data_IF_727360942694
#
_entry.id   IF_727360942694
#
_cell.length_a   1.000
_cell.length_b   1.000
_cell.length_c   1.000
_cell.angle_alpha   90.00
_cell.angle_beta   90.00
_cell.angle_gamma   90.00
#
_symmetry.space_group_name_H-M   'P 1'
#
loop_
_entity.id
_entity.type
_entity.pdbx_description
1 polymer ?
#
# COMPACT_ATOMS: atom_id res chain seq x y z
N UNK A 1 -19.87 -20.16 24.31
CA UNK A 1 -18.92 -20.64 24.25
C UNK A 1 -18.69 -21.03 22.19
N UNK A 2 -19.76 -21.54 22.00
CA UNK A 2 -19.89 -21.52 20.34
C UNK A 2 -19.80 -20.17 19.80
N UNK A 3 -20.62 -18.71 20.29
CA UNK A 3 -20.70 -17.93 19.61
C UNK A 3 -19.05 -17.08 19.53
N UNK A 4 -18.14 -17.28 20.62
CA UNK A 4 -16.98 -16.61 20.24
C UNK A 4 -16.20 -17.61 19.52
N UNK A 5 -15.91 -19.18 19.27
CA UNK A 5 -15.41 -19.69 18.21
C UNK A 5 -16.11 -19.28 17.01
N UNK A 6 -16.95 -18.79 16.72
CA UNK A 6 -17.74 -18.73 15.14
C UNK A 6 -17.11 -17.16 15.09
N UNK A 7 -16.94 -16.24 16.08
CA UNK A 7 -16.26 -15.19 15.73
C UNK A 7 -15.13 -14.84 15.26
N UNK A 8 -14.46 -16.00 16.19
CA UNK A 8 -13.62 -16.37 16.07
C UNK A 8 -12.73 -16.55 14.71
N UNK A 9 -13.69 -17.99 14.23
CA UNK A 9 -13.71 -18.41 12.87
C UNK A 9 -13.33 -17.18 11.57
N UNK A 10 -14.65 -16.18 11.63
CA UNK A 10 -14.99 -15.04 11.05
C UNK A 10 -13.74 -14.12 10.67
N UNK A 11 -13.33 -14.06 12.34
CA UNK A 11 -11.80 -12.82 12.18
C UNK A 11 -10.73 -13.19 11.39
N UNK A 12 -10.50 -14.98 11.51
CA UNK A 12 -9.18 -15.33 10.66
C UNK A 12 -10.06 -15.28 9.21
N UNK A 13 -10.63 -15.99 9.11
CA UNK A 13 -11.00 -15.57 7.61
C UNK A 13 -10.89 -14.35 6.91
N UNK A 14 -11.37 -13.41 7.55
CA UNK A 14 -11.21 -11.87 7.52
C UNK A 14 -9.92 -11.86 7.41
N UNK A 15 -8.85 -11.68 8.03
CA UNK A 15 -7.51 -11.63 7.92
C UNK A 15 -6.54 -12.30 7.04
N UNK A 16 -7.13 -13.29 6.71
CA UNK A 16 -6.91 -14.41 5.50
C UNK A 16 -7.35 -13.51 4.23
N UNK A 17 -8.24 -13.05 4.18
CA UNK A 17 -8.28 -12.38 2.66
C UNK A 17 -7.92 -11.24 2.57
N UNK A 18 -8.15 -10.04 3.82
CA UNK A 18 -7.11 -9.09 3.95
C UNK A 18 -5.74 -9.15 3.63
N UNK A 19 -5.26 -10.24 3.80
CA UNK A 19 -3.36 -10.58 4.00
C UNK A 19 -3.53 -11.19 2.46
N UNK A 20 -4.37 -11.49 1.59
CA UNK A 20 -4.29 -12.25 0.18
C UNK A 20 -4.17 -10.85 -0.57
N UNK A 21 -5.55 -10.29 -0.56
CA UNK A 21 -5.34 -8.83 -0.95
C UNK A 21 -4.53 -7.58 -1.04
N UNK A 22 -3.96 -8.01 0.10
CA UNK A 22 -2.75 -6.81 0.29
C UNK A 22 -1.50 -7.59 -0.58
N UNK A 23 -1.30 -8.36 -0.86
CA UNK A 23 -0.20 -9.18 -1.18
C UNK A 23 -0.50 -9.10 -3.15
N UNK A 24 -1.78 -9.08 -3.50
CA UNK A 24 -2.20 -9.42 -4.63
C UNK A 24 -1.76 -7.98 -5.24
N UNK A 25 -2.38 -6.95 -4.42
CA UNK A 25 -2.05 -5.41 -4.54
C UNK A 25 -0.72 -5.26 -4.45
N UNK A 26 -0.05 -5.31 -3.87
CA UNK A 26 1.26 -5.38 -3.66
C UNK A 26 2.40 -5.76 -5.10
N UNK A 27 1.88 -6.74 -5.62
CA UNK A 27 2.30 -7.43 -7.25
C UNK A 27 1.66 -6.28 -8.15
N UNK A 28 0.51 -6.03 -8.28
CA UNK A 28 -0.19 -5.10 -8.83
C UNK A 28 0.66 -4.19 -9.24
N UNK A 29 0.87 -3.23 -7.83
CA UNK A 29 2.02 -2.06 -7.91
C UNK A 29 3.22 -2.49 -8.68
N UNK A 30 3.53 -3.48 -7.90
CA UNK A 30 4.87 -3.67 -8.52
C UNK A 30 5.27 -3.97 -10.46
N UNK A 31 4.42 -4.43 -10.79
CA UNK A 31 4.30 -4.68 -12.25
C UNK A 31 3.93 -3.30 -12.52
N UNK A 32 2.72 -2.57 -12.07
CA UNK A 32 2.32 -0.97 -12.91
C UNK A 32 4.13 -0.21 -12.36
N UNK A 33 4.62 -0.34 -11.27
CA UNK A 33 5.76 0.36 -11.14
C UNK A 33 6.38 0.13 -12.61
N UNK A 34 6.81 -1.03 -12.84
CA UNK A 34 7.91 -1.44 -13.33
C UNK A 34 7.56 -0.98 -14.99
N UNK A 35 6.59 -1.33 -15.44
CA UNK A 35 5.68 -0.81 -16.81
C UNK A 35 6.21 0.68 -16.73
N UNK A 36 5.51 1.63 -15.67
CA UNK A 36 5.57 3.12 -15.83
C UNK A 36 6.80 3.30 -15.84
N UNK A 37 7.70 2.89 -14.99
CA UNK A 37 9.61 2.99 -15.19
C UNK A 37 10.04 2.84 -16.64
N UNK A 38 9.80 1.78 -17.23
CA UNK A 38 10.12 1.44 -18.46
C UNK A 38 9.70 2.04 -19.78
N UNK A 39 7.94 2.72 -19.51
CA UNK A 39 7.83 3.37 -20.23
C UNK A 39 8.32 5.16 -20.17
N UNK A 40 8.82 5.07 -19.24
CA UNK A 40 9.11 6.61 -18.74
C UNK A 40 10.50 6.94 -19.02
N UNK A 41 11.26 5.94 -18.98
CA UNK A 41 12.43 5.85 -18.86
C UNK A 41 13.20 6.20 -17.89
N UNK A 42 12.60 6.75 -16.83
CA UNK A 42 13.55 7.82 -15.78
C UNK A 42 13.34 6.32 -14.33
N UNK A 43 13.81 5.61 -13.60
CA UNK A 43 13.73 5.34 -12.49
C UNK A 43 14.06 6.38 -11.28
N UNK A 44 12.47 5.58 -10.65
CA UNK A 44 11.96 6.51 -9.01
C UNK A 44 10.92 7.55 -9.46
N UNK A 45 10.88 7.53 -11.13
CA UNK A 45 9.49 8.89 -11.29
C UNK A 45 8.53 8.77 -10.32
N UNK A 46 7.87 7.25 -10.15
CA UNK A 46 6.74 7.42 -9.50
C UNK A 46 6.74 7.97 -7.63
N UNK A 47 8.11 7.45 -6.91
CA UNK A 47 8.43 8.41 -5.98
C UNK A 47 8.54 9.65 -5.61
N UNK A 48 9.17 10.45 -6.90
CA UNK A 48 9.16 11.53 -7.30
C UNK A 48 7.76 12.11 -7.18
N UNK A 49 7.03 11.94 -8.08
CA UNK A 49 5.84 12.21 -7.95
C UNK A 49 4.84 12.18 -7.01
N UNK A 50 5.06 11.24 -6.37
CA UNK A 50 4.22 10.72 -4.95
C UNK A 50 4.91 11.80 -4.32
N UNK A 51 5.77 12.10 -3.89
CA UNK A 51 6.15 13.05 -2.69
C UNK A 51 6.09 14.53 -3.22
N UNK A 52 5.82 14.91 -4.26
CA UNK A 52 5.35 15.92 -5.38
C UNK A 52 4.15 16.44 -4.82
N UNK A 53 3.10 15.31 -5.08
CA UNK A 53 1.82 15.43 -5.29
C UNK A 53 1.60 15.81 -3.52
N UNK A 54 2.27 15.35 -2.84
CA UNK A 54 1.97 15.25 -1.24
C UNK A 54 2.30 16.39 -0.29
N UNK A 55 3.50 16.93 -1.16
CA UNK A 55 3.92 17.92 -0.92
C UNK A 55 3.05 19.58 -0.94
N UNK A 56 2.31 19.20 -2.50
CA UNK A 56 1.35 19.86 -2.78
C UNK A 56 0.08 20.17 -2.51
N UNK A 57 -0.42 19.03 -1.73
CA UNK A 57 -1.95 18.65 -0.90
C UNK A 57 -1.93 17.03 -0.27
N UNK A 58 -2.51 17.28 0.57
CA UNK A 58 -2.83 15.97 1.22
C UNK A 58 -4.10 15.11 0.34
N UNK A 59 -2.84 13.61 0.18
CA UNK A 59 -2.79 12.68 -0.99
C UNK A 59 -4.59 11.99 -0.66
N UNK A 60 -4.63 11.80 0.96
CA UNK A 60 -5.56 10.99 1.61
C UNK A 60 -6.37 11.89 2.30
N UNK A 61 -7.64 11.56 2.30
CA UNK A 61 -8.79 12.65 3.02
C UNK A 61 -9.17 11.78 4.24
N UNK A 62 -8.60 11.36 5.39
CA UNK A 62 -9.08 10.47 6.31
C UNK A 62 -10.13 10.73 6.84
N UNK A 63 -11.13 10.09 6.54
CA UNK A 63 -13.13 10.54 6.87
C UNK A 63 -13.19 9.91 8.65
N UNK A 64 -12.18 9.70 9.72
CA UNK A 64 -12.28 9.66 10.57
C UNK A 64 -11.07 10.11 11.61
N UNK A 65 -10.72 10.06 12.52
CA UNK A 65 -9.68 10.23 13.38
C UNK A 65 -8.78 9.12 13.32
N UNK A 66 -7.49 9.15 12.95
CA UNK A 66 -6.34 8.61 12.80
C UNK A 66 -5.38 8.64 13.72
N UNK A 67 -4.92 7.98 14.02
CA UNK A 67 -3.86 7.73 15.36
C UNK A 67 -2.90 8.21 14.99
N UNK A 68 -1.93 9.37 15.84
CA UNK A 68 -1.10 9.88 15.48
C UNK A 68 0.27 9.57 14.92
N UNK A 69 0.85 9.82 13.84
CA UNK A 69 1.78 9.24 12.86
C UNK A 69 1.32 8.21 11.86
N UNK A 70 0.10 7.68 12.24
CA UNK A 70 -0.38 7.18 11.07
C UNK A 70 -0.46 7.45 9.47
N UNK A 71 -0.59 8.66 8.82
CA UNK A 71 -0.10 9.02 7.71
C UNK A 71 1.66 9.35 7.61
N UNK A 72 2.46 9.25 8.80
CA UNK A 72 3.55 8.70 8.36
C UNK A 72 3.98 7.54 8.06
N UNK A 73 3.32 6.53 8.96
CA UNK A 73 3.71 5.29 8.57
C UNK A 73 2.83 4.83 7.16
N UNK A 74 2.08 5.49 6.72
CA UNK A 74 1.17 5.29 5.48
C UNK A 74 1.95 5.62 4.64
N UNK A 75 2.52 7.09 4.20
CA UNK A 75 3.09 6.93 3.55
C UNK A 75 4.74 6.65 3.41
N UNK A 76 5.51 5.82 4.59
CA UNK A 76 6.36 5.24 4.49
C UNK A 76 6.22 3.90 3.66
N UNK A 77 4.72 2.99 3.66
CA UNK A 77 4.35 2.17 2.82
C UNK A 77 4.18 2.00 2.48
N UNK A 78 3.96 3.61 1.44
CA UNK A 78 3.68 4.00 -0.06
C UNK A 78 4.77 3.86 -1.02
N UNK A 79 5.91 4.69 0.13
CA UNK A 79 7.43 5.38 -0.65
C UNK A 79 7.91 4.08 -1.12
N UNK A 80 8.08 2.88 -0.16
CA UNK A 80 8.29 1.38 -0.34
C UNK A 80 7.85 0.44 -1.35
N UNK A 81 6.81 0.82 -1.50
CA UNK A 81 5.95 0.30 -2.75
C UNK A 81 6.09 0.87 -4.42
N UNK A 82 6.55 2.08 -3.90
CA UNK A 82 6.79 2.87 -5.34
C UNK A 82 7.92 3.29 -5.57
N UNK A 83 9.14 2.77 -4.75
CA UNK A 83 10.74 2.45 -4.55
C UNK A 83 11.00 1.70 -5.35
N UNK A 84 10.29 0.52 -5.23
CA UNK A 84 10.55 -1.09 -5.59
C UNK A 84 11.22 -1.16 -7.47
N UNK A 85 12.21 -0.63 -7.18
CA UNK A 85 12.99 -0.94 -8.64
C UNK A 85 13.44 -2.29 -8.76
N UNK A 86 12.86 -3.49 -9.72
CA UNK A 86 12.91 -4.56 -10.13
C UNK A 86 14.24 -5.06 -8.69
N UNK A 87 13.27 -5.51 -7.94
CA UNK A 87 13.61 -7.09 -6.62
C UNK A 87 13.00 -8.21 -7.78
N UNK A 88 15.00 -8.92 -7.97
CA UNK A 88 14.79 -10.27 -8.68
C UNK A 88 13.66 -11.40 -8.65
N UNK A 89 12.93 -11.72 -9.80
CA UNK A 89 11.70 -13.06 -9.61
C UNK A 89 12.42 -14.28 -9.35
#
# INVERSE_FOLDING_TARGET
MADVNERIEILEKNLNDLSLDLHASKVAINVLSTVVNTLSGEPGLLERSYEQTRSSAPLVKFNHPVEEGYEDKLTERILNLLSTTQHEL
#
